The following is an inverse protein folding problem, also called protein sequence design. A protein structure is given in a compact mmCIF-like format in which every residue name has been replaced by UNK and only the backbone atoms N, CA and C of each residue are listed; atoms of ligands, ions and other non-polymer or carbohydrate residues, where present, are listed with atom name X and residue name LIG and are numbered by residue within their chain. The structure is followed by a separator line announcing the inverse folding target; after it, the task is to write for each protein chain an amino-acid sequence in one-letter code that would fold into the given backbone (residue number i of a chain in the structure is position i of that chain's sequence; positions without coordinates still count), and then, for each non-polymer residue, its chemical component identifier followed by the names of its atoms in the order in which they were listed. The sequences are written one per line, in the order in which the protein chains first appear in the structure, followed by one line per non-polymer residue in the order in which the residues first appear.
data_IF_797354314751
#
_entry.id   IF_797354314751
#
_cell.length_a   1.000
_cell.length_b   1.000
_cell.length_c   1.000
_cell.angle_alpha   90.00
_cell.angle_beta   90.00
_cell.angle_gamma   90.00
#
_symmetry.space_group_name_H-M   'P 1'
#
loop_
_entity.id
_entity.type
_entity.pdbx_description
1 polymer ?
#
# COMPACT_ATOMS: atom_id res chain seq x y z
N UNK A 1 -15.04 6.71 8.46
CA UNK A 1 -15.23 5.19 7.26
C UNK A 1 -14.03 4.49 7.42
N UNK A 2 -13.05 5.04 7.88
CA UNK A 2 -11.50 3.83 7.83
C UNK A 2 -11.39 2.57 8.28
N UNK A 3 -11.80 2.62 9.43
CA UNK A 3 -12.37 1.10 10.10
C UNK A 3 -13.35 0.50 9.06
N UNK A 4 -14.47 0.65 9.26
CA UNK A 4 -15.40 -0.09 8.14
C UNK A 4 -14.55 -0.34 6.89
N UNK A 5 -13.63 0.35 6.10
CA UNK A 5 -13.17 -0.03 4.78
C UNK A 5 -12.05 -0.88 5.10
N UNK A 6 -11.35 -0.72 6.22
CA UNK A 6 -10.18 -1.73 6.64
C UNK A 6 -10.80 -3.30 6.84
N UNK A 7 -12.27 -3.11 7.69
CA UNK A 7 -12.44 -4.19 8.11
C UNK A 7 -13.08 -5.04 6.53
N UNK A 8 -13.73 -4.27 5.43
CA UNK A 8 -13.76 -5.11 4.25
C UNK A 8 -12.32 -5.32 3.25
N UNK A 9 -11.89 -4.43 3.07
CA UNK A 9 -10.78 -5.07 2.69
C UNK A 9 -9.23 -6.43 3.35
N UNK A 10 -9.66 -6.33 4.60
CA UNK A 10 -9.05 -7.36 5.23
C UNK A 10 -9.74 -8.59 5.11
N UNK A 11 -11.23 -8.44 5.40
CA UNK A 11 -11.75 -9.93 4.81
C UNK A 11 -11.89 -10.10 3.13
N UNK A 12 -11.67 -9.27 2.37
CA UNK A 12 -11.35 -9.70 1.02
C UNK A 12 -9.84 -10.27 0.82
N UNK A 13 -9.02 -9.56 1.27
CA UNK A 13 -7.67 -10.16 1.33
C UNK A 13 -7.58 -11.56 1.91
N UNK A 14 -8.24 -11.72 2.62
CA UNK A 14 -8.21 -12.84 3.31
C UNK A 14 -8.83 -14.00 2.42
N UNK A 15 -9.94 -13.50 1.92
CA UNK A 15 -10.75 -14.84 1.01
C UNK A 15 -9.99 -14.94 0.02
N UNK A 16 -9.09 -13.57 -0.83
CA UNK A 16 -8.69 -14.18 -1.93
C UNK A 16 -7.29 -14.81 -1.59
N UNK A 17 -6.72 -15.11 -0.40
CA UNK A 17 -5.80 -15.92 0.18
C UNK A 17 -5.97 -17.30 0.65
N UNK A 18 -7.55 -17.82 0.92
CA UNK A 18 -8.45 -18.60 1.32
C UNK A 18 -7.73 -18.72 2.86
N UNK A 19 -7.52 -17.44 3.67
CA UNK A 19 -7.02 -17.63 4.92
C UNK A 19 -8.38 -17.20 5.91
N UNK A 20 -7.75 -17.38 6.90
CA UNK A 20 -9.00 -16.29 8.46
C UNK A 20 -8.82 -14.78 8.19
N UNK A 21 -9.41 -14.26 8.23
CA UNK A 21 -9.54 -12.93 8.30
C UNK A 21 -9.09 -12.35 9.51
N UNK A 22 -8.25 -11.36 9.31
CA UNK A 22 -7.35 -10.87 10.38
C UNK A 22 -8.18 -9.67 10.85
N UNK A 23 -8.28 -9.65 12.52
CA UNK A 23 -9.16 -8.43 12.96
C UNK A 23 -8.56 -7.66 14.05
N UNK A 24 -8.74 -6.83 13.51
CA UNK A 24 -7.79 -5.11 14.10
C UNK A 24 -7.92 -5.09 15.68
N UNK A 25 -7.12 -4.48 16.03
CA UNK A 25 -7.56 -4.29 17.92
C UNK A 25 -7.98 -2.95 17.45
N UNK A 26 -8.87 -2.52 18.53
CA UNK A 26 -9.64 -1.58 19.17
C UNK A 26 -8.59 -0.12 19.33
N UNK A 27 -7.23 -0.36 19.96
CA UNK A 27 -6.31 0.54 19.62
C UNK A 27 -5.77 0.68 18.38
N UNK A 28 -5.30 -0.06 17.17
CA UNK A 28 -5.07 -0.43 16.11
C UNK A 28 -6.26 0.15 14.96
N UNK A 29 -7.45 0.22 15.16
CA UNK A 29 -8.35 0.63 14.49
C UNK A 29 -8.50 2.25 13.99
N UNK A 30 -8.16 2.66 15.99
CA UNK A 30 -8.23 4.07 16.60
C UNK A 30 -6.69 4.86 16.04
N UNK A 31 -5.83 3.67 15.54
CA UNK A 31 -4.62 4.40 15.16
C UNK A 31 -4.84 4.91 13.77
N UNK A 32 -4.83 4.00 12.79
CA UNK A 32 -5.09 4.08 11.40
C UNK A 32 -5.86 4.99 10.91
N UNK A 33 -7.07 5.30 11.80
CA UNK A 33 -7.99 6.27 11.85
C UNK A 33 -7.61 8.05 11.87
N UNK A 34 -6.26 8.41 12.62
CA UNK A 34 -5.72 9.04 12.69
C UNK A 34 -4.54 9.56 11.55
N UNK A 35 -3.71 8.54 11.05
CA UNK A 35 -3.19 8.58 10.27
C UNK A 35 -3.11 9.52 8.74
N UNK A 36 -2.84 10.24 8.27
CA UNK A 36 -2.52 10.81 6.84
C UNK A 36 -2.67 9.72 6.26
N UNK A 37 -4.22 9.36 5.28
CA UNK A 37 -3.58 8.70 4.26
C UNK A 37 -3.04 9.77 2.94
N UNK A 38 -1.95 9.90 2.49
CA UNK A 38 -1.82 10.51 0.95
C UNK A 38 -2.14 9.49 0.26
N UNK A 39 -1.90 8.32 0.06
CA UNK A 39 -2.55 7.31 -1.42
C UNK A 39 -4.41 7.00 -1.30
N UNK A 40 -5.06 7.80 -0.09
CA UNK A 40 -6.31 7.46 -0.08
C UNK A 40 -6.40 5.73 0.05
N UNK A 41 -7.66 5.60 -0.37
CA UNK A 41 -7.85 4.55 -0.31
C UNK A 41 -7.15 2.99 -0.56
N UNK A 42 -6.56 3.59 -1.61
CA UNK A 42 -5.43 2.55 -2.62
C UNK A 42 -4.16 2.48 -1.86
N UNK A 43 -3.87 3.23 -0.54
CA UNK A 43 -2.63 2.85 0.67
C UNK A 43 -3.49 1.97 1.60
N UNK A 44 -4.55 2.00 1.94
CA UNK A 44 -5.47 1.52 2.97
C UNK A 44 -5.43 -0.35 2.34
N UNK A 45 -5.98 0.03 1.22
CA UNK A 45 -6.01 -1.07 0.52
C UNK A 45 -5.13 -1.91 0.66
N UNK A 46 -3.71 -2.03 -0.05
CA UNK A 46 -2.74 -2.26 0.26
C UNK A 46 -2.02 -2.26 1.21
N UNK A 47 -1.89 -1.39 2.57
CA UNK A 47 -1.46 -1.78 3.90
C UNK A 47 -2.55 -2.95 4.13
N UNK A 48 -3.89 -3.32 3.88
CA UNK A 48 -4.39 -4.27 4.54
C UNK A 48 -3.95 -5.98 4.12
N UNK A 49 -3.89 -5.57 2.61
CA UNK A 49 -3.59 -6.92 2.09
C UNK A 49 -2.32 -7.41 2.61
N UNK A 50 -0.72 -6.60 2.22
CA UNK A 50 0.24 -6.48 3.14
C UNK A 50 0.23 -7.23 4.59
N UNK A 51 -1.04 -6.68 5.68
CA UNK A 51 -1.06 -7.27 6.76
C UNK A 51 -1.24 -8.34 7.04
N UNK A 52 -2.63 -9.24 5.57
CA UNK A 52 -2.63 -10.67 5.85
C UNK A 52 -1.67 -11.25 5.54
N UNK A 53 -0.91 -10.80 4.98
CA UNK A 53 0.61 -11.77 4.57
C UNK A 53 1.19 -12.09 5.58
N UNK A 54 1.51 -10.69 6.08
CA UNK A 54 2.68 -10.95 7.22
C UNK A 54 2.64 -10.53 8.69
N UNK A 55 1.12 -10.33 8.95
CA UNK A 55 0.85 -10.37 10.55
C UNK A 55 0.69 -12.40 10.89
N UNK A 56 1.40 -12.12 11.72
CA UNK A 56 1.43 -13.89 12.53
C UNK A 56 0.19 -14.15 13.10
N UNK A 57 -0.14 -13.29 13.69
CA UNK A 57 -1.20 -13.76 14.70
C UNK A 57 -2.76 -13.53 13.82
N UNK A 58 -4.06 -13.70 14.39
CA UNK A 58 -5.50 -12.95 14.15
C UNK A 58 -5.53 -11.99 14.47
N UNK A 59 -5.31 -11.19 15.76
CA UNK A 59 -5.13 -9.95 15.78
C UNK A 59 -4.08 -9.29 15.48
N UNK A 60 -4.43 -7.99 15.07
CA UNK A 60 -3.60 -7.60 14.47
C UNK A 60 -3.27 -6.06 15.30
N UNK A 61 -2.31 -5.93 15.72
CA UNK A 61 -1.57 -5.02 17.10
C UNK A 61 -0.86 -3.71 16.35
N UNK A 62 -0.44 -2.66 16.93
CA UNK A 62 0.17 -1.55 16.27
C UNK A 62 1.57 -1.68 15.54
N UNK A 63 2.05 -2.88 16.38
CA UNK A 63 3.42 -3.28 15.98
C UNK A 63 3.66 -4.30 14.83
N UNK A 64 2.23 -5.11 14.46
CA UNK A 64 2.30 -5.93 13.43
C UNK A 64 2.31 -4.54 12.35
N UNK A 65 1.63 -3.51 12.00
CA UNK A 65 1.96 -2.72 11.29
C UNK A 65 3.14 -2.38 10.12
N UNK A 66 2.57 -2.23 8.98
CA UNK A 66 3.70 -1.92 8.36
C UNK A 66 5.07 -0.73 8.65
N UNK A 67 6.17 -0.75 8.47
CA UNK A 67 7.19 -0.16 8.89
C UNK A 67 6.77 1.52 8.90
N UNK A 68 6.00 2.07 7.24
CA UNK A 68 5.97 3.12 6.39
C UNK A 68 4.56 4.04 7.40
N UNK A 69 3.56 3.13 7.79
CA UNK A 69 3.04 3.63 8.85
C UNK A 69 3.29 3.94 10.34
N UNK A 70 4.05 3.47 10.51
CA UNK A 70 5.05 3.77 11.91
C UNK A 70 6.01 4.87 11.81
N UNK A 71 6.77 4.97 10.93
CA UNK A 71 7.66 5.81 10.59
C UNK A 71 7.09 7.25 9.44
N UNK A 72 6.24 7.60 10.00
CA UNK A 72 5.43 8.99 9.09
C UNK A 72 6.67 10.22 9.15
N UNK A 73 7.50 10.94 8.67
CA UNK A 73 7.80 12.13 8.60
C UNK A 73 6.34 12.64 8.27
N UNK A 74 6.07 14.22 8.81
CA UNK A 74 4.75 15.12 8.73
C UNK A 74 4.55 15.84 7.23
N UNK A 75 6.12 15.47 6.84
CA UNK A 75 6.32 16.33 5.40
C UNK A 75 6.29 15.47 3.82
N UNK A 76 5.20 15.01 3.67
CA UNK A 76 4.27 14.80 2.80
C UNK A 76 3.94 16.10 1.59
N UNK A 77 4.87 16.98 1.60
CA UNK A 77 4.38 17.73 1.06
C UNK A 77 2.68 17.69 -0.61
N UNK A 78 1.81 18.72 -0.13
CA UNK A 78 1.01 18.23 -1.29
C UNK A 78 1.87 18.61 -2.57
N UNK A 79 1.85 17.53 -3.57
CA UNK A 79 1.65 17.13 -4.99
C UNK A 79 1.33 18.55 -5.66
N UNK A 80 1.93 19.73 -5.32
CA UNK A 80 1.11 21.20 -5.37
C UNK A 80 0.68 21.20 -7.89
N UNK A 81 1.91 20.51 -8.25
CA UNK A 81 1.34 20.23 -9.54
C UNK A 81 1.69 18.73 -10.14
N UNK A 82 0.72 18.06 -10.07
CA UNK A 82 0.39 16.91 -10.62
C UNK A 82 0.78 16.68 -11.81
N UNK A 83 0.33 17.41 -12.56
CA UNK A 83 0.36 17.88 -14.24
C UNK A 83 1.85 18.04 -14.35
N UNK A 84 2.82 18.62 -13.81
CA UNK A 84 4.28 18.47 -13.92
C UNK A 84 5.22 17.61 -13.28
N UNK A 85 4.63 16.98 -12.64
CA UNK A 85 5.19 15.55 -12.18
C UNK A 85 5.03 14.68 -13.13
N UNK A 86 4.27 14.45 -13.88
CA UNK A 86 3.44 13.67 -14.95
C UNK A 86 3.80 13.98 -16.17
N UNK A 87 4.60 14.90 -16.16
CA UNK A 87 4.99 15.20 -17.66
C UNK A 87 6.05 14.29 -18.31
N UNK A 88 7.13 13.91 -17.52
CA UNK A 88 8.53 12.89 -17.92
C UNK A 88 7.61 11.89 -18.49
N UNK A 89 7.09 11.29 -18.10
CA UNK A 89 5.46 9.68 -18.36
C UNK A 89 4.92 10.15 -19.29
N UNK A 90 3.91 11.19 -19.18
CA UNK A 90 3.24 11.23 -20.67
C UNK A 90 4.02 11.46 -21.84
N UNK A 91 4.68 12.25 -22.12
CA UNK A 91 6.19 12.13 -23.35
C UNK A 91 6.14 10.63 -24.21
N UNK A 92 5.77 11.21 -25.34
CA UNK A 92 5.57 9.68 -25.88
C UNK A 92 6.68 9.12 -26.21
N UNK A 93 7.13 8.18 -25.36
CA UNK A 93 8.20 7.27 -25.19
C UNK A 93 8.41 6.47 -26.82
N UNK A 94 9.46 7.78 -27.40
CA UNK A 94 9.54 6.46 -29.05
C UNK A 94 10.74 5.55 -28.39
N UNK A 95 10.06 4.79 -29.09
CA UNK A 95 10.10 2.71 -29.06
C UNK A 95 11.09 3.22 -30.08
N UNK A 96 12.35 3.47 -28.97
CA UNK A 96 13.51 3.17 -30.55
C UNK A 96 14.66 1.99 -29.40
N UNK A 97 14.57 1.36 -29.58
CA UNK A 97 15.64 -0.06 -29.97
C UNK A 97 16.06 -0.26 -28.84
N UNK A 98 15.82 -1.82 -28.10
CA UNK A 98 16.10 -2.36 -27.25
C UNK A 98 15.58 -4.23 -28.34
N UNK A 99 16.34 -3.75 -29.61
CA UNK A 99 16.58 -5.28 -30.47
C UNK A 99 18.40 -4.93 -30.71
N UNK A 100 18.94 -6.25 -30.34
CA UNK A 100 20.45 -6.30 -30.63
C UNK A 100 21.09 -5.79 -28.93
N UNK A 101 21.61 -6.86 -28.28
CA UNK A 101 22.54 -8.08 -28.60
C UNK A 101 22.01 -9.51 -28.17
N UNK A 102 22.38 -10.14 -29.18
CA UNK A 102 22.92 -11.60 -28.92
C UNK A 102 22.93 -12.40 -27.18
N UNK A 103 22.41 -13.38 -27.39
CA UNK A 103 22.83 -14.60 -26.26
C UNK A 103 24.34 -14.50 -26.35
N UNK A 104 25.04 -14.73 -24.91
CA UNK A 104 26.26 -15.02 -24.44
C UNK A 104 26.47 -15.61 -23.04
N UNK A 105 25.81 -16.57 -23.01
CA UNK A 105 26.22 -17.65 -22.08
C UNK A 105 27.47 -18.57 -22.12
N UNK A 106 28.77 -18.81 -22.13
CA UNK A 106 28.79 -19.97 -21.74
C UNK A 106 30.03 -19.99 -20.48
#
# INVERSE_FOLDING_TARGET
DIPTLAKHFLSRAAQELAVEPKLLKAETEEYLKHLPWPGNVRQLENTCRWITVMASGREVHISDLPPELLSLPQDAAPVTNWEQALRPWAAPATFQRCFSTSVAFA
#
